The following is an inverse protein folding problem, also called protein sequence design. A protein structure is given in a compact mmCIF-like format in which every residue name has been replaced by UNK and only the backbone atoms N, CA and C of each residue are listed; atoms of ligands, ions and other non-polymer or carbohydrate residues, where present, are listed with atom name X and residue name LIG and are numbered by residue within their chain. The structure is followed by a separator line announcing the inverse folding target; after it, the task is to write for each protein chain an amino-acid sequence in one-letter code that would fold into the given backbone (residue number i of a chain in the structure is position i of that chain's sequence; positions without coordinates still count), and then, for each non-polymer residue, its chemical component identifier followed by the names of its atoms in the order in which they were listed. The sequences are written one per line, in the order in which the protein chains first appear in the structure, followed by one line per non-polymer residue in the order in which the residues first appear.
data_IF_227473941106
#
_entry.id   IF_227473941106
#
_cell.length_a   1.000
_cell.length_b   1.000
_cell.length_c   1.000
_cell.angle_alpha   90.00
_cell.angle_beta   90.00
_cell.angle_gamma   90.00
#
_symmetry.space_group_name_H-M   'P 1'
#
loop_
_entity.id
_entity.type
_entity.pdbx_description
1 polymer ?
#
# COMPACT_ATOMS: atom_id res chain seq x y z
N UNK A 1 8.79 -12.83 13.31
CA UNK A 1 7.76 -12.91 12.29
C UNK A 1 6.98 -14.56 12.42
N UNK A 2 7.36 -15.26 13.21
CA UNK A 2 6.72 -17.01 13.10
C UNK A 2 5.24 -17.06 13.52
N UNK A 3 5.54 -15.81 14.24
CA UNK A 3 3.63 -15.69 15.37
C UNK A 3 2.59 -15.68 14.19
N UNK A 4 2.70 -15.00 13.41
CA UNK A 4 2.14 -14.42 12.40
C UNK A 4 1.19 -15.94 11.06
N UNK A 5 2.40 -16.81 10.82
CA UNK A 5 2.02 -17.94 10.25
C UNK A 5 0.87 -18.67 10.58
N UNK A 6 -0.10 -18.49 11.53
CA UNK A 6 -1.28 -19.04 11.59
C UNK A 6 -2.40 -17.98 10.53
N UNK A 7 -1.82 -16.96 10.47
CA UNK A 7 -2.73 -15.70 9.89
C UNK A 7 -2.22 -15.34 8.60
N UNK A 8 -0.87 -16.09 7.86
CA UNK A 8 -0.67 -15.84 6.23
C UNK A 8 -1.04 -17.10 5.53
N UNK A 9 -0.38 -17.00 4.69
CA UNK A 9 -0.47 -17.95 3.44
C UNK A 9 0.84 -18.92 3.40
N UNK A 10 0.97 -20.49 3.24
CA UNK A 10 2.26 -20.90 3.17
C UNK A 10 2.14 -21.01 1.51
N UNK A 11 3.22 -20.70 1.39
CA UNK A 11 3.22 -20.88 -0.64
C UNK A 11 3.32 -22.16 -1.29
N UNK A 12 3.84 -22.68 -0.57
CA UNK A 12 3.87 -24.72 -0.63
C UNK A 12 2.57 -24.91 -0.86
N UNK A 13 1.57 -24.46 -0.12
CA UNK A 13 -0.05 -24.37 0.19
C UNK A 13 -1.24 -23.75 -0.38
N UNK A 14 -0.61 -22.89 -0.87
CA UNK A 14 -1.31 -21.61 -1.85
C UNK A 14 -2.38 -22.20 -2.39
N UNK A 15 -2.26 -23.73 -2.83
CA UNK A 15 -3.31 -24.26 -3.83
C UNK A 15 -3.34 -25.47 -3.54
N UNK A 16 -4.37 -25.82 -2.75
CA UNK A 16 -4.86 -26.84 -2.40
C UNK A 16 -5.84 -27.93 -3.70
N UNK A 17 -6.15 -28.88 -3.87
CA UNK A 17 -6.72 -29.27 -4.42
C UNK A 17 -7.99 -30.27 -3.62
N UNK A 18 -9.12 -30.01 -3.67
CA UNK A 18 -10.34 -30.58 -2.92
C UNK A 18 -9.79 -32.50 -2.90
N UNK A 19 -9.82 -32.68 -2.07
CA UNK A 19 -10.42 -34.59 -2.15
C UNK A 19 -11.29 -35.37 -2.82
N UNK A 20 -10.88 -35.65 -3.54
CA UNK A 20 -12.56 -36.08 -4.78
C UNK A 20 -11.53 -36.67 -5.92
N UNK A 21 -12.55 -37.20 -7.01
CA UNK A 21 -12.12 -37.68 -8.29
C UNK A 21 -11.73 -36.42 -9.63
N UNK A 22 -12.39 -35.44 -9.38
CA UNK A 22 -12.54 -34.19 -9.90
C UNK A 22 -11.27 -33.03 -8.82
N UNK A 23 -10.16 -33.03 -9.50
CA UNK A 23 -9.35 -31.75 -8.86
C UNK A 23 -9.84 -30.41 -8.93
N UNK A 24 -10.69 -29.90 -7.74
CA UNK A 24 -11.42 -28.76 -8.13
C UNK A 24 -10.07 -27.88 -7.08
N UNK A 25 -9.77 -26.40 -7.59
CA UNK A 25 -8.91 -25.73 -6.79
C UNK A 25 -10.17 -24.82 -5.87
N UNK A 26 -9.77 -24.81 -4.98
CA UNK A 26 -10.67 -23.66 -4.24
C UNK A 26 -9.48 -22.00 -3.97
N UNK A 27 -9.54 -20.99 -4.28
CA UNK A 27 -8.70 -19.68 -3.90
C UNK A 27 -8.97 -19.71 -2.16
N UNK A 28 -7.69 -19.75 -1.90
CA UNK A 28 -7.52 -19.17 -0.53
C UNK A 28 -8.37 -18.77 0.20
N UNK A 29 -8.04 -17.65 -0.03
CA UNK A 29 -9.33 -16.64 0.83
C UNK A 29 -10.71 -17.04 0.83
N UNK A 30 -10.93 -18.00 0.12
CA UNK A 30 -12.61 -18.77 0.30
C UNK A 30 -13.06 -19.86 1.52
N UNK A 31 -11.47 -20.16 1.28
CA UNK A 31 -11.39 -21.46 2.35
C UNK A 31 -10.82 -21.12 3.98
N UNK A 32 -9.92 -20.28 4.06
CA UNK A 32 -9.90 -20.11 5.39
C UNK A 32 -9.48 -18.79 5.95
N UNK A 33 -10.10 -18.50 6.49
CA UNK A 33 -10.35 -17.28 7.77
C UNK A 33 -8.79 -17.01 8.47
N UNK A 34 -8.65 -15.55 8.78
CA UNK A 34 -7.12 -14.84 9.60
C UNK A 34 -7.21 -13.45 8.63
N UNK A 35 -6.55 -12.47 9.18
CA UNK A 35 -5.91 -11.53 8.91
C UNK A 35 -4.45 -10.99 10.10
N UNK A 36 -4.06 -10.05 8.83
CA UNK A 36 -2.74 -9.36 9.16
C UNK A 36 -2.90 -8.33 8.82
N UNK A 37 -3.14 -6.99 9.64
CA UNK A 37 -3.22 -5.58 9.87
C UNK A 37 -1.57 -5.01 10.02
N UNK A 38 -0.95 -3.87 9.12
CA UNK A 38 -0.19 -3.21 9.13
C UNK A 38 -1.07 -1.81 9.37
N UNK A 39 -0.40 -0.92 10.71
CA UNK A 39 -0.96 -0.22 11.27
C UNK A 39 0.30 0.94 10.27
N UNK A 40 -0.02 1.71 9.64
CA UNK A 40 1.35 2.83 9.19
C UNK A 40 0.69 4.23 9.66
N UNK A 41 1.86 5.34 10.23
CA UNK A 41 1.87 6.64 10.68
C UNK A 41 2.40 6.86 8.94
N UNK A 42 1.50 7.68 8.42
CA UNK A 42 2.55 8.39 7.19
C UNK A 42 2.87 10.00 7.16
N UNK A 43 4.14 10.54 7.86
CA UNK A 43 4.25 11.63 7.88
C UNK A 43 4.76 12.60 6.67
N UNK A 44 3.99 13.43 6.48
CA UNK A 44 4.73 14.16 5.58
C UNK A 44 5.60 15.29 5.97
N UNK A 45 6.81 15.15 5.31
CA UNK A 45 8.95 15.69 5.68
C UNK A 45 8.38 16.89 4.53
N UNK A 46 7.95 16.91 3.69
CA UNK A 46 7.77 17.79 2.73
C UNK A 46 6.19 18.22 2.11
N UNK A 47 6.08 18.93 1.10
CA UNK A 47 4.58 19.39 1.09
C UNK A 47 4.20 18.35 -0.30
N UNK A 48 2.81 17.78 0.28
CA UNK A 48 2.44 16.73 -0.30
C UNK A 48 0.95 16.86 -1.09
N UNK A 49 0.67 16.54 -2.33
CA UNK A 49 -0.25 16.92 -2.89
C UNK A 49 -1.34 15.36 -3.39
N UNK A 50 -2.91 15.36 -2.37
CA UNK A 50 -3.48 14.26 -2.61
C UNK A 50 -4.66 15.31 -2.84
N UNK A 51 -4.76 14.79 -4.15
CA UNK A 51 -6.21 15.82 -4.77
C UNK A 51 -6.21 14.10 -6.37
N UNK A 52 -7.90 14.66 -6.42
CA UNK A 52 -8.00 13.56 -7.48
C UNK A 52 -7.98 14.68 -8.88
N UNK A 53 -9.29 15.28 -9.36
CA UNK A 53 -9.34 16.12 -10.21
C UNK A 53 -9.39 17.24 -9.93
N UNK A 54 -10.05 17.53 -8.86
CA UNK A 54 -10.30 19.05 -8.23
C UNK A 54 -8.68 19.81 -7.80
N UNK A 55 -8.50 21.02 -7.70
CA UNK A 55 -7.45 21.63 -7.10
C UNK A 55 -7.12 21.48 -5.76
N UNK A 56 -8.67 21.56 -4.74
CA UNK A 56 -8.55 20.88 -3.45
C UNK A 56 -7.67 19.99 -3.00
N UNK A 57 -7.11 19.82 -1.76
CA UNK A 57 -7.19 18.78 -1.31
C UNK A 57 -8.35 18.20 -0.94
N UNK A 58 -8.21 16.45 -0.87
CA UNK A 58 -9.16 15.36 -0.79
C UNK A 58 -9.56 15.15 0.64
N UNK A 59 -10.70 15.44 1.00
CA UNK A 59 -11.01 15.55 2.30
C UNK A 59 -12.32 14.78 2.90
N UNK A 60 -12.91 14.14 4.13
CA UNK A 60 -13.91 13.72 4.30
C UNK A 60 -14.49 14.06 5.68
N UNK A 61 -15.48 14.27 5.91
CA UNK A 61 -16.20 14.52 7.30
C UNK A 61 -16.16 13.29 8.07
N UNK A 62 -16.05 13.56 9.29
CA UNK A 62 -15.73 12.28 10.07
C UNK A 62 -16.96 12.90 11.46
N UNK A 63 -17.99 11.94 11.89
CA UNK A 63 -18.75 12.54 13.34
C UNK A 63 -17.90 12.31 14.02
N UNK A 64 -17.67 12.82 15.61
CA UNK A 64 -17.37 12.47 16.52
C UNK A 64 -18.07 12.23 17.65
N UNK A 65 -19.66 12.24 17.33
CA UNK A 65 -20.63 11.82 18.45
C UNK A 65 -20.98 13.66 18.65
N UNK A 66 -22.17 13.55 19.53
CA UNK A 66 -22.79 14.48 19.73
C UNK A 66 -23.14 15.78 19.25
N UNK A 67 -23.41 15.67 17.92
CA UNK A 67 -23.32 16.96 16.86
C UNK A 67 -22.32 17.08 16.52
N UNK A 68 -21.19 16.88 17.25
CA UNK A 68 -19.63 17.41 16.61
C UNK A 68 -19.31 17.02 15.52
N UNK A 69 -18.79 17.80 14.63
CA UNK A 69 -17.78 16.78 13.23
C UNK A 69 -16.81 17.91 12.60
N UNK A 70 -15.90 17.48 12.01
CA UNK A 70 -15.13 18.21 11.81
C UNK A 70 -14.61 17.38 10.09
N UNK A 71 -13.50 18.13 9.31
CA UNK A 71 -13.09 17.77 7.82
C UNK A 71 -11.59 17.02 8.27
N UNK A 72 -11.34 16.11 7.74
CA UNK A 72 -10.00 15.45 7.72
C UNK A 72 -9.46 15.22 6.53
N UNK A 73 -8.08 15.37 6.53
CA UNK A 73 -7.63 15.34 4.85
C UNK A 73 -7.65 13.77 4.75
N UNK A 74 -7.71 13.41 3.56
CA UNK A 74 -8.32 12.00 2.89
C UNK A 74 -7.24 11.96 1.97
N UNK A 75 -5.91 11.06 1.95
CA UNK A 75 -5.29 10.55 1.00
C UNK A 75 -5.88 8.95 0.49
N UNK A 76 -6.58 8.82 -1.04
CA UNK A 76 -7.22 7.72 -1.34
C UNK A 76 -6.30 6.65 -1.56
N UNK A 77 -6.31 5.29 -1.40
CA UNK A 77 -5.71 4.09 -1.12
C UNK A 77 -4.45 4.33 -2.53
N UNK A 78 -5.17 4.72 -3.35
CA UNK A 78 -4.01 4.55 -4.78
C UNK A 78 -2.72 5.66 -4.64
N UNK A 79 -3.06 6.41 -4.18
CA UNK A 79 -1.47 7.70 -3.47
C UNK A 79 -0.22 7.09 -3.05
N UNK A 80 -0.79 5.94 -1.94
CA UNK A 80 0.43 4.92 -1.62
C UNK A 80 0.71 3.71 -2.76
N UNK A 81 -0.49 3.06 -2.64
CA UNK A 81 -0.41 1.53 -3.05
C UNK A 81 0.45 2.00 -4.49
N UNK A 82 -0.09 2.22 -5.75
CA UNK A 82 0.40 2.79 -6.88
C UNK A 82 2.33 2.75 -6.17
N UNK A 83 2.87 4.20 -5.46
CA UNK A 83 4.37 4.06 -5.71
C UNK A 83 4.86 2.80 -4.90
N UNK A 84 4.23 2.28 -4.14
CA UNK A 84 4.80 1.07 -3.68
C UNK A 84 4.86 -0.56 -4.52
N UNK A 85 3.63 -0.20 -5.36
CA UNK A 85 3.41 -1.10 -6.09
C UNK A 85 4.80 -1.09 -7.59
N UNK A 86 4.87 -0.41 -7.46
CA UNK A 86 6.03 0.23 -8.65
C UNK A 86 7.64 0.10 -8.18
N UNK A 87 7.95 0.10 -6.73
CA UNK A 87 8.73 -0.07 -6.44
C UNK A 87 9.18 -1.69 -6.22
N UNK A 88 7.92 -2.60 -5.83
CA UNK A 88 7.81 -3.96 -5.99
C UNK A 88 8.00 -4.42 -6.90
N UNK A 89 7.42 -3.99 -8.15
CA UNK A 89 8.38 -4.04 -9.75
C UNK A 89 9.64 -4.11 -9.39
N UNK A 90 9.75 -2.83 -9.29
CA UNK A 90 11.67 -2.74 -9.45
C UNK A 90 12.40 -3.47 -8.61
N UNK A 91 12.28 -3.92 -7.16
CA UNK A 91 12.34 -5.24 -6.98
C UNK A 91 12.65 -6.82 -7.99
N UNK A 92 11.35 -6.88 -7.95
CA UNK A 92 11.37 -7.89 -8.48
C UNK A 92 12.39 -8.36 -10.06
N UNK A 93 12.11 -7.02 -10.93
CA UNK A 93 13.24 -7.16 -11.95
C UNK A 93 14.07 -7.06 -11.83
N UNK A 94 15.17 -6.39 -10.31
CA UNK A 94 16.61 -6.68 -10.16
C UNK A 94 16.51 -8.34 -9.86
N UNK A 95 15.79 -8.88 -8.99
CA UNK A 95 15.79 -10.81 -8.91
C UNK A 95 15.77 -11.30 -9.54
N UNK A 96 15.14 -10.62 -11.34
CA UNK A 96 15.13 -11.23 -12.35
C UNK A 96 13.60 -12.56 -11.73
N UNK A 97 12.87 -12.19 -10.79
CA UNK A 97 12.06 -12.93 -9.98
C UNK A 97 10.68 -12.87 -11.25
N UNK A 98 10.38 -12.13 -12.24
CA UNK A 98 8.80 -11.10 -12.21
C UNK A 98 9.16 -10.28 -13.17
N UNK A 99 8.05 -9.28 -12.84
CA UNK A 99 8.11 -7.30 -13.41
C UNK A 99 8.86 -7.37 -15.05
N UNK A 100 8.56 -8.86 -15.66
CA UNK A 100 9.01 -8.89 -17.08
C UNK A 100 7.95 -7.81 -18.07
N UNK A 101 6.40 -7.32 -17.19
CA UNK A 101 6.33 -6.34 -17.85
C UNK A 101 6.53 -5.22 -17.84
N UNK A 102 6.95 -4.42 -19.48
CA UNK A 102 7.27 -3.19 -18.89
C UNK A 102 5.84 -2.20 -17.90
N UNK A 103 6.00 -0.78 -18.26
CA UNK A 103 4.51 0.10 -17.34
C UNK A 103 3.40 -0.55 -18.69
N UNK A 104 3.67 -0.83 -19.55
CA UNK A 104 2.43 -1.27 -20.80
C UNK A 104 1.78 -3.05 -20.42
N UNK A 105 0.96 -3.22 -20.25
CA UNK A 105 0.14 -4.53 -19.86
C UNK A 105 0.85 -5.41 -21.56
N UNK A 106 1.11 -6.44 -21.57
CA UNK A 106 1.12 -7.21 -22.42
C UNK A 106 -0.03 -8.03 -22.30
N UNK A 107 -0.51 -7.78 -23.98
CA UNK A 107 -2.05 -8.79 -23.93
C UNK A 107 -1.19 -10.37 -24.09
N UNK A 108 -1.57 -11.58 -22.94
CA UNK A 108 -1.55 -12.72 -23.24
C UNK A 108 -2.32 -13.46 -24.27
N UNK A 109 -1.29 -14.35 -24.97
CA UNK A 109 -1.93 -14.63 -26.15
C UNK A 109 -2.02 -15.92 -25.91
N UNK A 110 -2.87 -16.75 -26.13
CA UNK A 110 -3.49 -18.11 -26.08
C UNK A 110 -1.98 -19.13 -26.11
N UNK A 111 -1.07 -18.52 -26.37
CA UNK A 111 0.20 -19.76 -26.71
C UNK A 111 0.89 -19.12 -25.17
N UNK A 112 0.36 -18.37 -24.51
CA UNK A 112 1.06 -17.67 -22.93
C UNK A 112 0.39 -18.23 -22.41
N UNK A 113 0.78 -18.37 -21.22
CA UNK A 113 0.30 -18.85 -20.02
C UNK A 113 0.22 -17.55 -18.65
N UNK A 114 -1.10 -17.76 -18.02
CA UNK A 114 -1.23 -16.36 -16.52
C UNK A 114 -0.04 -16.27 -16.33
N UNK A 115 0.87 -17.22 -15.98
CA UNK A 115 2.03 -17.22 -15.38
C UNK A 115 2.99 -15.91 -15.71
N UNK A 116 3.21 -16.06 -17.56
CA UNK A 116 3.66 -14.65 -18.36
C UNK A 116 3.42 -13.10 -17.64
N UNK A 117 2.53 -13.07 -17.41
CA UNK A 117 1.88 -11.66 -17.24
C UNK A 117 1.59 -11.37 -15.31
N UNK A 118 1.85 -12.86 -15.02
CA UNK A 118 1.31 -12.68 -12.91
C UNK A 118 2.68 -13.14 -12.23
N UNK A 119 2.87 -12.12 -10.90
CA UNK A 119 4.05 -12.44 -10.41
C UNK A 119 3.52 -12.30 -8.88
N UNK A 120 4.86 -11.97 -8.09
CA UNK A 120 4.45 -12.32 -6.69
C UNK A 120 3.99 -10.47 -6.20
N UNK A 121 4.32 -9.72 -6.93
CA UNK A 121 3.88 -7.73 -6.79
C UNK A 121 2.62 -8.19 -7.08
N UNK A 122 2.14 -8.96 -8.54
CA UNK A 122 0.78 -9.30 -8.93
C UNK A 122 -0.06 -9.67 -7.63
N UNK A 123 0.58 -10.74 -6.86
CA UNK A 123 -0.19 -10.86 -5.82
C UNK A 123 -0.67 -10.24 -4.69
N UNK A 124 0.55 -9.55 -4.41
CA UNK A 124 0.72 -8.78 -3.18
C UNK A 124 -0.29 -7.43 -3.29
N UNK A 125 -0.27 -6.54 -4.48
CA UNK A 125 -0.97 -5.01 -4.55
C UNK A 125 -2.26 -5.44 -6.06
N UNK A 126 -2.56 -6.76 -6.54
CA UNK A 126 -3.80 -7.26 -7.10
C UNK A 126 -3.20 -6.51 -8.71
N UNK A 127 -3.93 -7.06 -9.87
CA UNK A 127 -3.11 -6.98 -11.36
C UNK A 127 -4.52 -7.50 -11.74
N UNK A 128 -4.55 -7.13 -13.06
CA UNK A 128 -5.36 -7.37 -14.30
C UNK A 128 -5.25 -7.67 -15.39
N UNK A 129 -5.31 -8.74 -16.56
CA UNK A 129 -4.60 -8.36 -17.70
C UNK A 129 -5.37 -9.53 -18.32
N UNK A 130 -5.14 -9.14 -20.12
CA UNK A 130 -6.29 -9.85 -20.90
C UNK A 130 -5.59 -10.96 -21.61
N UNK A 131 -6.53 -12.39 -21.68
CA UNK A 131 -5.75 -13.61 -22.13
C UNK A 131 -6.79 -14.09 -23.08
N UNK A 132 -6.85 -14.49 -24.21
CA UNK A 132 -7.21 -15.04 -25.12
C UNK A 132 -8.87 -14.35 -25.20
N UNK A 133 -8.83 -13.04 -25.41
CA UNK A 133 -10.04 -12.23 -25.37
C UNK A 133 -10.99 -12.23 -23.40
N UNK A 134 -10.22 -12.89 -22.56
CA UNK A 134 -10.94 -12.67 -21.35
C UNK A 134 -10.14 -11.95 -20.54
N UNK A 135 -10.36 -10.69 -19.69
CA UNK A 135 -10.31 -10.05 -18.51
C UNK A 135 -9.85 -11.45 -17.23
N UNK A 136 -8.47 -11.63 -17.15
CA UNK A 136 -7.96 -12.46 -15.77
C UNK A 136 -7.98 -11.34 -14.51
N UNK A 137 -8.45 -11.57 -13.92
CA UNK A 137 -8.36 -10.10 -12.50
C UNK A 137 -7.71 -11.22 -11.49
N UNK A 138 -6.67 -10.40 -11.11
CA UNK A 138 -5.99 -10.72 -9.89
C UNK A 138 -6.21 -9.87 -8.70
N UNK A 139 -7.61 -10.31 -7.46
CA UNK A 139 -7.12 -9.80 -6.41
C UNK A 139 -6.01 -9.31 -5.60
N UNK A 140 -6.23 -8.35 -4.95
CA UNK A 140 -4.83 -7.99 -4.16
C UNK A 140 -5.18 -8.98 -2.84
N UNK A 141 -3.73 -9.60 -2.53
CA UNK A 141 -3.34 -10.14 -0.79
C UNK A 141 -3.84 -8.94 -0.14
N UNK A 142 -3.54 -7.99 -0.58
CA UNK A 142 -3.36 -6.65 0.76
C UNK A 142 -4.30 -5.88 0.11
N UNK A 143 -5.30 -4.95 0.79
CA UNK A 143 -6.28 -4.33 1.07
C UNK A 143 -5.50 -3.12 1.63
N UNK A 144 -5.61 -2.01 0.84
CA UNK A 144 -5.20 -0.88 1.52
C UNK A 144 -6.49 -0.20 1.82
N UNK A 145 -6.34 0.84 2.43
CA UNK A 145 -7.45 1.53 3.44
C UNK A 145 -7.35 3.09 2.75
N UNK A 146 -7.92 4.19 2.89
CA UNK A 146 -7.79 5.49 2.80
C UNK A 146 -6.39 6.09 4.01
N UNK A 147 -5.48 6.62 3.87
CA UNK A 147 -5.10 7.48 4.85
C UNK A 147 -5.56 8.48 5.29
N UNK A 148 -5.60 9.20 6.53
CA UNK A 148 -6.39 10.00 7.34
C UNK A 148 -5.72 10.98 8.17
N UNK A 149 -6.11 12.26 8.04
CA UNK A 149 -5.17 12.61 8.90
C UNK A 149 -5.56 12.81 10.27
N UNK A 150 -4.59 12.55 11.44
CA UNK A 150 -4.96 12.70 13.00
C UNK A 150 -5.77 14.17 13.45
N UNK A 151 -5.14 15.46 12.84
CA UNK A 151 -6.14 16.52 13.30
C UNK A 151 -6.38 16.80 12.03
N UNK A 152 -7.75 17.56 12.21
CA UNK A 152 -8.87 18.30 11.22
C UNK A 152 -7.58 19.03 10.24
N UNK A 153 -8.99 18.45 8.91
CA UNK A 153 -7.92 19.32 7.77
C UNK A 153 -7.58 21.10 7.70
N UNK A 154 -7.91 21.96 8.73
CA UNK A 154 -7.26 23.19 8.66
C UNK A 154 -6.05 23.75 9.63
N UNK A 155 -5.88 22.19 10.42
CA UNK A 155 -4.18 22.31 10.83
C UNK A 155 -3.52 22.03 10.04
N UNK A 156 -4.19 20.63 8.88
CA UNK A 156 -2.92 20.19 8.02
C UNK A 156 -2.52 20.28 6.44
N UNK A 157 -3.33 21.85 6.17
CA UNK A 157 -3.50 21.75 4.45
C UNK A 157 -2.80 23.56 4.97
N UNK A 158 -2.43 23.77 3.69
CA UNK A 158 -1.86 25.05 3.31
C UNK A 158 -1.94 25.54 1.86
N UNK A 159 -1.96 26.39 1.46
CA UNK A 159 -1.82 27.00 0.16
C UNK A 159 -1.16 28.24 -0.37
N UNK A 160 -0.20 27.61 -1.47
CA UNK A 160 0.99 28.56 -2.15
C UNK A 160 -0.21 28.62 -3.74
N UNK A 161 0.29 30.28 -3.65
CA UNK A 161 -0.22 30.75 -5.27
C UNK A 161 1.10 30.99 -5.81
N UNK A 162 0.66 30.58 -6.93
CA UNK A 162 1.49 30.54 -8.17
C UNK A 162 1.60 31.66 -9.10
N UNK A 163 1.99 32.09 -9.90
CA UNK A 163 2.31 32.59 -11.25
C UNK A 163 2.41 31.91 -12.63
N UNK A 164 2.17 31.82 -13.72
CA UNK A 164 2.43 30.89 -15.07
C UNK A 164 4.00 32.26 -15.36
N UNK A 165 4.91 31.49 -15.41
CA UNK A 165 5.68 32.01 -15.88
C UNK A 165 5.47 32.26 -17.46
N UNK A 166 6.37 32.98 -18.46
CA UNK A 166 6.29 32.55 -19.66
C UNK A 166 8.15 31.94 -20.07
N UNK A 167 7.84 31.42 -21.04
CA UNK A 167 9.39 30.19 -21.62
C UNK A 167 10.57 30.98 -20.98
N UNK A 168 10.13 32.48 -21.10
CA UNK A 168 11.87 33.26 -21.23
C UNK A 168 11.69 33.14 -19.49
N UNK A 169 11.06 33.06 -18.58
CA UNK A 169 10.97 32.97 -17.33
C UNK A 169 10.13 34.57 -16.83
N UNK A 170 9.94 35.36 -17.67
CA UNK A 170 9.08 36.29 -17.21
C UNK A 170 7.62 36.31 -17.00
N UNK A 171 7.23 37.05 -16.48
CA UNK A 171 5.38 37.05 -15.97
C UNK A 171 4.91 38.24 -16.81
N UNK A 172 5.55 39.04 -18.26
CA UNK A 172 5.15 40.00 -18.61
C UNK A 172 5.30 38.89 -20.12
N UNK A 173 4.07 39.26 -20.58
CA UNK A 173 3.55 39.13 -21.98
C UNK A 173 3.74 39.93 -23.51
N UNK A 174 4.73 39.35 -23.80
CA UNK A 174 5.38 40.45 -25.19
C UNK A 174 4.24 40.53 -26.04
N UNK A 175 3.48 39.95 -26.13
CA UNK A 175 2.27 40.16 -27.39
C UNK A 175 0.85 40.67 -26.91
N UNK A 176 0.55 40.87 -25.49
CA UNK A 176 -0.29 41.31 -25.20
C UNK A 176 -0.07 42.73 -24.50
N UNK A 177 1.27 43.13 -23.93
CA UNK A 177 1.90 43.95 -23.36
C UNK A 177 1.37 43.99 -22.04
N UNK A 178 1.02 42.84 -21.18
CA UNK A 178 0.54 42.51 -20.06
C UNK A 178 1.41 41.57 -19.35
N UNK A 179 1.25 41.69 -17.89
CA UNK A 179 1.81 40.66 -17.16
C UNK A 179 0.38 39.78 -17.03
N UNK A 180 0.95 38.36 -16.68
CA UNK A 180 0.30 37.20 -16.90
C UNK A 180 -0.44 37.39 -15.58
N UNK A 181 -2.18 37.43 -15.71
CA UNK A 181 -3.22 37.40 -14.55
C UNK A 181 -3.57 36.31 -14.11
N UNK A 182 -2.77 34.83 -14.38
CA UNK A 182 -2.70 33.66 -14.29
C UNK A 182 -1.86 33.29 -12.86
N UNK A 183 -2.98 33.52 -11.98
CA UNK A 183 -3.15 32.66 -10.79
C UNK A 183 -3.47 31.46 -10.52
N UNK A 184 -2.43 30.64 -10.08
CA UNK A 184 -3.03 29.29 -9.43
C UNK A 184 -2.71 29.39 -7.93
N UNK A 185 -3.70 28.62 -7.45
CA UNK A 185 -3.96 28.27 -5.87
C UNK A 185 -3.68 27.17 -5.88
N UNK A 186 -2.17 26.50 -5.00
CA UNK A 186 -2.28 25.35 -4.83
C UNK A 186 -2.31 24.84 -3.64
N UNK A 187 -3.21 23.92 -3.08
CA UNK A 187 -3.44 23.61 -1.96
C UNK A 187 -2.20 22.01 -1.80
N UNK A 188 -1.74 21.80 -0.65
CA UNK A 188 -0.97 21.20 -0.05
C UNK A 188 -0.75 20.61 1.33
N UNK A 189 -1.28 19.19 1.65
CA UNK A 189 -0.34 19.20 2.98
C UNK A 189 0.65 19.09 3.87
N UNK A 190 1.06 20.24 4.98
CA UNK A 190 1.96 20.51 5.37
C UNK A 190 3.02 19.58 5.71
N UNK A 191 4.54 19.79 5.55
CA UNK A 191 5.29 19.14 6.92
C UNK A 191 4.91 18.61 8.08
N UNK A 192 4.71 18.01 8.73
CA UNK A 192 4.93 17.79 10.11
C UNK A 192 3.18 17.13 9.72
N UNK A 193 2.65 16.89 9.07
CA UNK A 193 0.96 16.05 9.40
C UNK A 193 1.23 15.05 9.06
N UNK A 194 1.15 14.49 10.04
CA UNK A 194 0.99 12.56 10.42
C UNK A 194 -0.65 12.74 10.00
N UNK A 195 -0.78 11.08 9.08
CA UNK A 195 -2.11 10.73 8.75
C UNK A 195 -1.93 8.71 8.68
N UNK A 196 -2.86 8.68 9.50
CA UNK A 196 -2.70 6.87 9.76
C UNK A 196 -3.91 6.26 8.61
N UNK A 197 -2.45 4.64 8.23
CA UNK A 197 -3.24 3.89 7.09
C UNK A 197 -3.07 2.66 7.26
N UNK A 198 -4.15 1.92 7.43
CA UNK A 198 -3.96 0.62 7.43
C UNK A 198 -4.34 -0.41 6.91
N UNK A 199 -2.91 -1.16 6.55
CA UNK A 199 -3.03 -2.65 5.11
C UNK A 199 -3.50 -3.26 5.81
N UNK A 200 -4.18 -4.43 5.35
CA UNK A 200 -4.65 -5.79 5.80
C UNK A 200 -5.15 -6.87 4.73
N UNK A 201 -4.76 -7.75 5.24
CA UNK A 201 -4.69 -9.50 4.47
C UNK A 201 -5.86 -9.92 4.75
N UNK A 202 -6.30 -10.89 4.12
CA UNK A 202 -8.01 -11.70 4.11
C UNK A 202 -7.39 -13.06 3.82
N UNK A 203 -8.21 -13.88 4.47
CA UNK A 203 -8.57 -15.52 4.22
C UNK A 203 -6.72 -16.02 4.26
N UNK A 204 -5.81 -15.85 4.28
CA UNK A 204 -4.22 -16.55 4.68
C UNK A 204 -3.70 -16.68 2.93
N UNK A 205 -4.23 -15.13 1.98
CA UNK A 205 -3.82 -15.55 0.72
C UNK A 205 -2.16 -14.92 0.92
N UNK A 206 -1.87 -14.13 1.78
CA UNK A 206 -0.61 -13.69 1.89
C UNK A 206 0.58 -14.20 2.40
N UNK A 207 1.07 -15.07 1.25
CA UNK A 207 2.70 -15.81 1.92
C UNK A 207 3.30 -14.93 2.66
N UNK A 208 4.50 -15.32 3.34
CA UNK A 208 5.43 -14.51 4.32
C UNK A 208 6.45 -13.88 3.57
N UNK A 209 6.55 -14.28 2.34
CA UNK A 209 7.82 -13.56 1.12
C UNK A 209 6.24 -12.43 0.27
N UNK A 210 5.33 -12.68 0.41
CA UNK A 210 4.73 -11.47 0.04
C UNK A 210 4.32 -10.50 1.15
N UNK A 211 4.44 -10.46 2.77
CA UNK A 211 4.97 -9.73 3.10
C UNK A 211 5.95 -8.76 3.60
N UNK A 212 7.44 -9.99 2.85
CA UNK A 212 8.66 -9.57 3.30
C UNK A 212 8.97 -8.32 2.17
N UNK A 213 7.83 -8.89 0.62
CA UNK A 213 8.06 -8.14 -0.59
C UNK A 213 7.27 -6.35 -0.73
N UNK A 214 6.41 -6.37 0.58
CA UNK A 214 5.39 -5.30 0.90
C UNK A 214 6.09 -4.29 1.73
N UNK A 215 6.62 -4.75 3.10
CA UNK A 215 7.38 -4.22 3.92
C UNK A 215 9.10 -3.95 3.26
N UNK A 216 9.50 -4.17 2.50
CA UNK A 216 11.11 -3.75 1.35
C UNK A 216 9.67 -2.81 0.61
N UNK A 217 9.28 -3.15 0.13
CA UNK A 217 8.81 -1.73 -0.89
C UNK A 217 8.03 -0.86 -0.51
N UNK A 218 7.17 -1.02 0.79
CA UNK A 218 7.33 0.21 1.88
C UNK A 218 8.11 0.72 1.70
N UNK A 219 9.49 0.30 2.39
CA UNK A 219 10.94 0.74 3.16
C UNK A 219 11.28 2.01 1.80
N UNK A 220 11.92 1.24 0.68
CA UNK A 220 12.38 2.30 -0.27
C UNK A 220 11.24 3.41 -1.22
N UNK A 221 10.22 3.68 -0.54
CA UNK A 221 9.32 4.20 -1.49
C UNK A 221 9.09 5.60 -0.28
N UNK A 222 9.13 6.42 -1.28
CA UNK A 222 9.36 7.99 -0.35
C UNK A 222 8.87 9.20 -1.20
N UNK A 223 8.64 8.82 -2.17
CA UNK A 223 7.62 9.87 -2.90
C UNK A 223 6.15 9.45 -3.38
N UNK A 224 5.03 10.23 -3.03
CA UNK A 224 3.95 10.18 -3.00
C UNK A 224 3.24 11.00 -3.59
N UNK A 225 1.85 11.05 -4.04
CA UNK A 225 1.03 11.76 -4.25
C UNK A 225 1.18 12.80 -5.60
N UNK A 226 0.42 14.07 -5.49
CA UNK A 226 0.75 14.55 -7.14
C UNK A 226 1.87 15.64 -7.12
N UNK A 227 2.27 15.64 -8.06
CA UNK A 227 3.57 16.95 -8.22
C UNK A 227 5.16 16.44 -8.20
N UNK A 228 4.96 15.49 -7.72
CA UNK A 228 6.23 14.34 -7.47
C UNK A 228 8.01 15.02 -7.78
N UNK A 229 7.86 15.75 -9.11
CA UNK A 229 8.81 16.33 -9.51
C UNK A 229 9.40 17.49 -9.06
N UNK A 230 8.57 17.76 -8.26
CA UNK A 230 8.52 19.35 -7.74
C UNK A 230 8.76 19.25 -6.33
N UNK A 231 8.46 18.53 -5.67
CA UNK A 231 8.34 18.08 -4.56
C UNK A 231 9.48 17.31 -3.82
N UNK A 232 9.74 16.04 -4.93
CA UNK A 232 10.36 14.89 -4.09
C UNK A 232 10.13 13.62 -3.39
N UNK A 233 11.21 13.25 -2.56
CA UNK A 233 10.99 13.18 -1.27
C UNK A 233 10.05 13.24 -0.57
N UNK A 234 8.89 13.11 -0.10
CA UNK A 234 7.67 14.25 0.64
C UNK A 234 7.34 13.05 1.63
N UNK A 235 7.16 11.88 2.03
CA UNK A 235 6.86 11.07 2.82
C UNK A 235 7.59 10.13 3.64
N UNK A 236 7.65 10.51 5.25
CA UNK A 236 8.24 9.77 5.73
C UNK A 236 7.38 8.10 6.23
N UNK A 237 7.50 6.83 6.06
CA UNK A 237 6.35 6.00 6.66
C UNK A 237 6.58 5.35 8.02
N UNK A 238 6.19 5.38 9.00
CA UNK A 238 6.42 4.43 9.95
C UNK A 238 5.39 3.81 10.51
N UNK A 239 5.87 2.11 10.55
CA UNK A 239 4.85 1.04 11.21
C UNK A 239 4.89 1.29 12.68
N UNK A 240 3.45 1.52 12.51
CA UNK A 240 2.95 2.07 14.09
C UNK A 240 3.10 0.24 14.66
N UNK A 241 2.84 -0.79 14.22
CA UNK A 241 2.46 -2.05 14.36
C UNK A 241 2.09 -3.24 13.37
N UNK A 242 2.00 -4.94 13.59
CA UNK A 242 1.65 -5.51 12.37
C UNK A 242 0.79 -6.03 13.89
N UNK A 243 -0.09 -6.59 13.25
CA UNK A 243 -1.55 -7.34 14.24
C UNK A 243 -2.13 -8.36 13.54
N UNK A 244 -2.60 -9.54 14.31
CA UNK A 244 -2.84 -10.44 13.60
C UNK A 244 -3.91 -11.06 13.91
N UNK A 245 -4.88 -12.12 13.78
CA UNK A 245 -6.10 -12.64 14.37
C UNK A 245 -6.65 -13.41 13.55
N UNK A 246 -7.53 -14.15 13.88
CA UNK A 246 -8.71 -14.65 13.23
C UNK A 246 -9.96 -14.01 12.83
N UNK A 247 -10.29 -12.71 13.03
CA UNK A 247 -11.17 -12.08 12.79
C UNK A 247 -10.70 -10.87 12.16
N UNK A 248 -11.15 -9.81 11.34
CA UNK A 248 -11.64 -8.53 11.06
C UNK A 248 -11.73 -7.60 12.04
N UNK A 249 -10.74 -6.90 12.58
CA UNK A 249 -11.06 -6.02 13.68
C UNK A 249 -11.46 -4.73 13.63
N UNK A 250 -12.88 -4.39 13.52
CA UNK A 250 -13.48 -2.51 13.37
C UNK A 250 -12.57 -1.73 13.62
N UNK A 251 -11.68 -1.99 15.04
CA UNK A 251 -11.00 -1.12 15.32
C UNK A 251 -9.98 -0.38 14.79
N UNK A 252 -9.40 -1.52 14.01
CA UNK A 252 -8.44 -1.43 13.11
C UNK A 252 -8.84 -0.40 11.77
N UNK A 253 -10.06 -0.46 11.82
CA UNK A 253 -10.30 1.17 10.52
C UNK A 253 -9.69 2.28 10.90
N UNK A 254 -9.14 3.06 9.92
CA UNK A 254 -8.80 4.18 10.04
C UNK A 254 -9.84 5.75 10.74
N UNK A 255 -10.86 5.08 10.45
CA UNK A 255 -11.57 6.11 10.42
C UNK A 255 -12.15 5.77 12.26
N UNK A 256 -12.09 4.74 12.41
CA UNK A 256 -12.34 4.43 14.04
C UNK A 256 -11.55 4.42 14.66
N UNK A 257 -9.74 4.83 14.66
CA UNK A 257 -8.64 5.60 15.18
C UNK A 257 -9.07 6.47 14.91
N UNK A 258 -9.42 7.24 13.86
CA UNK A 258 -9.45 8.87 13.98
C UNK A 258 -9.80 9.53 14.89
N UNK A 259 -11.10 8.76 15.04
CA UNK A 259 -12.37 9.22 15.29
C UNK A 259 -12.26 9.37 17.16
N UNK A 260 -11.23 8.06 17.17
CA UNK A 260 -11.32 7.30 18.45
C UNK A 260 -9.65 8.56 19.43
N UNK A 261 -9.48 8.62 18.51
CA UNK A 261 -8.27 10.14 18.93
C UNK A 261 -8.82 11.61 18.56
N UNK A 262 -9.61 11.85 18.26
CA UNK A 262 -10.60 13.23 18.10
C UNK A 262 -11.33 13.21 19.20
N UNK A 263 -11.78 11.86 20.23
CA UNK A 263 -12.29 12.15 21.33
C UNK A 263 -10.98 12.79 22.47
N UNK A 264 -9.92 12.28 21.88
CA UNK A 264 -9.13 12.04 23.08
C UNK A 264 -8.14 13.94 23.13
N UNK A 265 -8.22 14.32 21.48
CA UNK A 265 -7.90 15.47 21.35
C UNK A 265 -8.16 16.45 21.99
N UNK A 266 -8.06 17.13 22.96
CA UNK A 266 -8.09 18.61 24.03
C UNK A 266 -7.53 19.63 22.74
N UNK A 267 -8.41 20.11 21.99
CA UNK A 267 -7.59 21.33 20.64
C UNK A 267 -6.71 22.11 21.47
N UNK A 268 -6.45 22.42 22.43
CA UNK A 268 -5.59 23.29 23.34
C UNK A 268 -3.91 22.67 23.02
N UNK A 269 -3.98 21.59 23.00
CA UNK A 269 -2.83 20.74 22.97
C UNK A 269 -2.91 19.50 22.24
N UNK A 270 -2.87 19.31 20.86
CA UNK A 270 -3.16 17.90 20.41
C UNK A 270 -1.73 17.11 20.74
N UNK A 271 -2.28 15.85 21.70
CA UNK A 271 -1.02 15.09 22.19
C UNK A 271 -0.96 14.38 21.59
N UNK A 272 -1.12 14.14 19.86
CA UNK A 272 -0.62 13.52 18.78
C UNK A 272 0.12 13.73 17.43
N UNK A 273 0.75 14.63 17.95
CA UNK A 273 1.83 15.30 16.65
C UNK A 273 3.03 15.06 16.94
N UNK A 274 3.54 13.57 17.60
CA UNK A 274 4.98 12.76 17.84
C UNK A 274 3.97 11.35 17.63
N UNK A 275 5.22 11.11 16.22
CA UNK A 275 5.18 9.73 16.02
C UNK A 275 5.22 8.66 16.97
N UNK A 276 6.20 8.97 17.74
CA UNK A 276 6.27 8.04 19.14
C UNK A 276 4.88 7.60 20.13
N UNK A 277 4.10 9.10 20.46
CA UNK A 277 2.89 9.17 21.28
C UNK A 277 2.19 8.40 20.81
N UNK A 278 1.78 8.90 19.30
CA UNK A 278 0.92 8.08 18.22
C UNK A 278 0.95 6.51 18.31
N UNK A 279 2.38 6.17 17.79
CA UNK A 279 2.18 4.61 18.07
C UNK A 279 2.32 4.35 19.24
N UNK A 280 2.56 4.76 20.17
CA UNK A 280 2.44 3.71 21.61
C UNK A 280 0.98 3.51 21.97
N UNK A 281 0.43 5.19 21.75
CA UNK A 281 -1.56 4.85 21.82
C UNK A 281 -2.24 3.75 21.00
N UNK A 282 -1.69 3.84 19.74
CA UNK A 282 -2.05 2.92 18.81
C UNK A 282 -1.88 1.59 19.40
N UNK A 283 -0.81 1.43 19.24
CA UNK A 283 0.01 -0.13 20.24
C UNK A 283 -1.49 -0.85 20.83
N UNK A 284 -1.12 0.15 22.45
CA UNK A 284 -1.85 0.12 23.46
C UNK A 284 -3.13 -0.35 23.34
N UNK A 285 -3.61 0.11 22.18
CA UNK A 285 -5.41 -0.05 22.08
C UNK A 285 -5.53 -1.12 21.11
N UNK A 286 -4.61 -1.19 19.97
CA UNK A 286 -5.00 -2.72 19.48
C UNK A 286 -4.54 -3.70 19.41
N UNK A 287 -3.46 -4.04 20.33
CA UNK A 287 -2.92 -5.18 20.97
C UNK A 287 -3.82 -5.90 21.84
N UNK A 288 -4.87 -5.29 22.73
CA UNK A 288 -6.40 -5.75 23.21
C UNK A 288 -6.96 -6.61 22.34
N UNK A 289 -7.16 -6.51 21.03
CA UNK A 289 -8.01 -7.14 20.76
C UNK A 289 -7.66 -7.62 19.39
N UNK A 290 -6.35 -8.04 19.04
CA UNK A 290 -5.68 -8.86 18.27
C UNK A 290 -4.88 -10.30 19.22
N UNK A 291 -4.65 -11.37 18.59
CA UNK A 291 -4.70 -12.27 19.51
C UNK A 291 -2.90 -12.56 19.29
N UNK A 292 -1.75 -11.88 18.35
CA UNK A 292 -0.82 -11.80 18.14
C UNK A 292 -0.69 -10.20 17.91
N UNK A 293 0.78 -9.11 18.37
CA UNK A 293 0.97 -8.49 17.29
C UNK A 293 2.57 -8.42 17.65
N UNK A 294 2.90 -7.54 16.50
CA UNK A 294 4.57 -6.73 17.06
C UNK A 294 4.59 -5.12 16.93
N UNK A 295 5.48 -4.74 18.03
CA UNK A 295 5.58 -3.28 17.90
C UNK A 295 5.98 -2.76 16.86
N UNK A 296 6.04 -1.68 16.70
CA UNK A 296 7.10 -0.53 15.94
C UNK A 296 8.46 -0.78 15.64
N UNK A 297 8.91 -1.30 17.45
CA UNK A 297 10.77 -1.50 17.48
C UNK A 297 10.62 -2.77 16.72
N UNK A 298 9.99 -3.58 17.31
CA UNK A 298 10.10 -5.11 16.25
C UNK A 298 9.72 -5.12 14.88
N UNK A 299 9.04 -4.14 14.39
CA UNK A 299 8.99 -4.04 12.67
C UNK A 299 10.06 -3.70 12.51
N UNK A 300 9.98 -2.16 13.18
CA UNK A 300 11.50 -1.45 12.71
C UNK A 300 12.68 -2.34 12.50
N UNK A 301 12.83 -3.01 12.86
CA UNK A 301 14.18 -3.73 13.35
C UNK A 301 13.79 -5.16 12.32
N UNK A 302 12.59 -5.63 11.85
CA UNK A 302 12.81 -6.65 10.97
C UNK A 302 12.49 -6.10 9.36
N UNK A 303 12.07 -5.03 9.23
CA UNK A 303 12.06 -3.78 8.08
C UNK A 303 13.87 -3.60 7.89
N UNK A 304 14.81 -3.72 8.73
CA UNK A 304 15.75 -2.77 8.39
C UNK A 304 16.61 -3.97 8.27
N UNK A 305 16.44 -5.45 8.38
CA UNK A 305 17.46 -6.58 8.23
C UNK A 305 16.60 -6.87 6.96
N UNK A 306 15.74 -6.48 6.07
CA UNK A 306 14.89 -7.07 5.26
C UNK A 306 15.65 -5.97 4.34
N UNK A 307 16.04 -4.94 4.29
CA UNK A 307 16.44 -3.48 3.78
C UNK A 307 18.43 -3.98 3.52
N UNK A 308 18.98 -4.51 4.95
CA UNK A 308 20.46 -4.44 5.16
C UNK A 308 20.44 -5.54 4.19
N UNK A 309 20.02 -7.10 4.69
CA UNK A 309 19.73 -8.11 3.53
C UNK A 309 19.90 -7.81 1.64
N UNK A 310 18.60 -6.49 1.32
CA UNK A 310 18.97 -6.04 0.12
C UNK A 310 20.03 -5.26 -0.28
N UNK A 311 20.65 -5.24 0.53
CA UNK A 311 21.75 -3.92 0.00
C UNK A 311 23.02 -5.24 -0.14
N UNK A 312 23.44 -5.90 1.24
CA UNK A 312 24.40 -6.33 1.38
C UNK A 312 24.66 -7.89 1.11
N UNK A 313 23.58 -8.95 1.24
CA UNK A 313 23.11 -10.32 0.85
C UNK A 313 22.28 -10.65 -0.48
N UNK A 314 22.65 -9.78 -1.83
CA UNK A 314 21.65 -9.70 -2.78
C UNK A 314 21.55 -10.39 -3.16
N UNK A 315 22.55 -11.63 -3.72
CA UNK A 315 22.10 -13.02 -4.48
C UNK A 315 21.40 -14.36 -3.25
N UNK A 316 21.91 -14.25 -1.83
CA UNK A 316 20.83 -15.22 -1.53
C UNK A 316 19.25 -14.28 -1.32
N UNK A 317 18.81 -13.15 -1.54
CA UNK A 317 17.91 -12.64 -1.43
C UNK A 317 17.21 -12.85 -2.97
N UNK A 318 18.22 -12.86 -3.81
CA UNK A 318 17.85 -12.89 -5.31
C UNK A 318 17.32 -14.66 -5.63
N UNK A 319 18.20 -15.19 -5.35
CA UNK A 319 17.45 -17.24 -5.00
C UNK A 319 16.31 -17.40 -3.85
N UNK A 320 15.59 -16.61 -3.08
CA UNK A 320 14.41 -16.86 -2.70
C UNK A 320 13.47 -16.56 -3.25
N UNK A 321 13.55 -14.93 -4.08
CA UNK A 321 12.61 -14.55 -4.24
C UNK A 321 12.21 -15.80 -5.87
N UNK A 322 13.44 -15.97 -6.89
CA UNK A 322 13.35 -16.98 -7.71
C UNK A 322 12.62 -18.14 -7.47
N UNK A 323 12.78 -18.42 -6.09
CA UNK A 323 12.40 -19.81 -5.51
C UNK A 323 10.60 -19.65 -5.18
N UNK A 324 10.34 -18.75 -4.80
CA UNK A 324 9.02 -17.78 -4.77
C UNK A 324 8.47 -17.76 -6.07
N UNK A 325 8.91 -17.18 -7.20
CA UNK A 325 8.45 -17.04 -8.27
C UNK A 325 8.45 -17.95 -9.08
N UNK A 326 8.40 -19.52 -9.34
CA UNK A 326 8.08 -20.42 -9.61
C UNK A 326 6.59 -21.09 -8.93
N UNK A 327 6.92 -20.85 -7.68
CA UNK A 327 5.85 -21.42 -6.71
C UNK A 327 4.39 -20.21 -7.25
N UNK A 328 4.33 -19.35 -7.41
CA UNK A 328 3.60 -18.05 -7.52
C UNK A 328 3.20 -18.26 -9.05
N UNK A 329 3.86 -18.77 -10.02
CA UNK A 329 3.36 -18.81 -11.34
C UNK A 329 2.72 -20.29 -11.20
N UNK A 330 3.41 -21.41 -10.83
CA UNK A 330 2.31 -22.59 -10.79
C UNK A 330 1.09 -22.47 -9.69
N UNK A 331 0.78 -21.11 -9.04
CA UNK A 331 -0.23 -20.86 -8.34
C UNK A 331 -1.66 -20.12 -9.23
N UNK A 332 -0.92 -19.28 -10.20
CA UNK A 332 -1.63 -18.69 -11.49
C UNK A 332 -1.98 -19.35 -12.43
N UNK A 333 -0.66 -20.39 -12.88
CA UNK A 333 -1.33 -20.88 -13.93
C UNK A 333 -2.42 -22.02 -13.97
N UNK A 334 -2.34 -23.08 -12.38
CA UNK A 334 -3.48 -24.04 -11.81
C UNK A 334 -4.67 -22.88 -11.76
N UNK A 335 -5.11 -21.83 -11.08
CA UNK A 335 -5.50 -20.94 -10.75
C UNK A 335 -6.82 -20.52 -12.00
N UNK A 336 -6.22 -20.21 -12.68
CA UNK A 336 -6.85 -19.86 -14.17
C UNK A 336 -7.02 -21.30 -15.57
N UNK A 337 -6.38 -21.72 -15.11
CA UNK A 337 -6.15 -22.81 -16.01
C UNK A 337 -6.84 -24.26 -15.73
N UNK A 338 -6.47 -24.67 -14.35
CA UNK A 338 -7.34 -25.73 -13.74
C UNK A 338 -6.06 -27.05 -14.39
N UNK A 339 -6.01 -28.36 -14.50
CA UNK A 339 -5.77 -29.32 -15.01
C UNK A 339 -4.92 -29.14 -16.40
N UNK A 340 -5.67 -28.24 -17.46
CA UNK A 340 -4.99 -27.66 -18.45
C UNK A 340 -3.80 -26.92 -18.42
N UNK A 341 -3.17 -26.74 -16.92
CA UNK A 341 -2.38 -26.19 -16.80
C UNK A 341 -0.58 -27.08 -17.01
N UNK A 342 -1.10 -28.31 -16.56
CA UNK A 342 -0.24 -29.80 -16.99
C UNK A 342 -0.25 -29.90 -18.34
N UNK A 343 -0.73 -29.71 -19.02
CA UNK A 343 -1.01 -30.76 -20.60
C UNK A 343 -0.47 -29.74 -21.03
N UNK A 344 0.15 -28.59 -20.94
CA UNK A 344 0.64 -27.27 -21.83
C UNK A 344 2.33 -27.43 -21.28
N UNK A 345 2.83 -27.96 -20.22
CA UNK A 345 4.33 -28.08 -19.49
C UNK A 345 4.38 -29.32 -20.69
N UNK A 346 4.16 -29.90 -21.05
CA UNK A 346 4.37 -30.80 -22.50
C UNK A 346 4.92 -30.33 -24.00
#
# INVERSE_FOLDING_TARGET
MNRFNPFLGNIDELFKTSEGEKKEYVHPALKNLGSVSLVLIREAIAPVVFRNSEEEITDIEINQGEGNSDLYVRAVPNKFKYPERGRGLQILRLFKAGGKMPQNKIILTKKMKPSDGFDLNSLVFGDSTVWDSNVLPVKAAVNYSDALSVLPKHFCVDATFHHRAFEDGTLFDAESKKNSDNLFNRHFVKPGTLLVQVLSTRGRLLPQMGLDHLLLSIGIAGTYGGQTSVTGTNIRTHIAGIYGGRFEQPETSPYQIVRALANHNNLEAPLFQNVDQLTAHLHETLNKVHEVSMTAQEVRDYQGQLMQRFESDFQSMEADYREAADKIADFFDKWFMGDKADKKAK
#
